data_IF_935951554635
#
_entry.id   IF_935951554635
#
_cell.length_a   1.000
_cell.length_b   1.000
_cell.length_c   1.000
_cell.angle_alpha   90.00
_cell.angle_beta   90.00
_cell.angle_gamma   90.00
#
_symmetry.space_group_name_H-M   'P 1'
#
loop_
_entity.id
_entity.type
_entity.pdbx_description
1 polymer ?
#
# COMPACT_ATOMS: atom_id res chain seq x y z
N UNK A 1 7.23 55.21 -1.75
CA UNK A 1 5.76 55.32 -1.64
C UNK A 1 4.89 55.63 -2.98
N UNK A 2 3.73 55.18 -3.49
CA UNK A 2 2.60 54.47 -2.65
C UNK A 2 2.30 53.19 -3.41
N UNK A 3 2.54 51.63 -3.35
CA UNK A 3 1.72 50.65 -3.69
C UNK A 3 0.76 50.01 -2.04
N UNK A 4 -0.23 50.15 -2.17
CA UNK A 4 -1.53 49.61 -1.74
C UNK A 4 -2.47 50.24 -1.55
N UNK A 5 -3.63 50.10 -2.71
CA UNK A 5 -4.60 50.29 -3.37
C UNK A 5 -6.02 49.16 -3.99
N UNK A 6 -5.24 47.82 -4.51
CA UNK A 6 -6.31 47.50 -4.79
C UNK A 6 -6.48 45.87 -3.94
N UNK A 7 -6.47 46.18 -2.94
CA UNK A 7 -6.74 44.46 -1.99
C UNK A 7 -7.99 44.66 -1.42
N UNK A 8 -8.72 45.50 -1.20
CA UNK A 8 -9.74 45.68 -0.65
C UNK A 8 -11.30 45.70 -1.42
N UNK A 9 -11.58 44.82 -2.45
CA UNK A 9 -12.87 44.74 -3.05
C UNK A 9 -12.99 43.27 -3.38
N UNK A 10 -12.69 42.41 -2.43
CA UNK A 10 -13.06 40.96 -2.42
C UNK A 10 -13.52 40.25 -1.49
N UNK A 11 -13.69 41.03 -0.29
CA UNK A 11 -13.85 40.70 1.02
C UNK A 11 -15.51 40.94 1.30
N UNK A 12 -16.34 41.38 1.06
CA UNK A 12 -17.45 41.47 1.04
C UNK A 12 -18.59 41.09 0.12
N UNK A 13 -19.05 39.59 -0.39
CA UNK A 13 -19.83 39.37 -1.03
C UNK A 13 -20.13 37.81 -0.28
N UNK A 14 -19.66 37.82 1.18
CA UNK A 14 -19.97 36.47 1.54
C UNK A 14 -21.00 36.59 2.90
N UNK A 15 -22.02 37.03 2.89
CA UNK A 15 -22.74 37.36 3.83
C UNK A 15 -24.19 37.72 3.35
N UNK A 16 -24.58 36.84 2.90
CA UNK A 16 -26.34 36.39 2.69
C UNK A 16 -26.68 34.93 2.35
N UNK A 17 -26.21 33.90 3.08
CA UNK A 17 -26.47 32.60 3.28
C UNK A 17 -27.74 32.57 4.51
N UNK A 18 -28.87 32.78 4.29
CA UNK A 18 -29.98 32.56 4.81
C UNK A 18 -29.76 31.45 6.01
N UNK A 19 -30.13 31.05 7.08
CA UNK A 19 -30.02 29.94 8.33
C UNK A 19 -30.43 29.20 7.63
N UNK A 20 -30.35 27.97 7.41
CA UNK A 20 -30.64 26.68 7.00
C UNK A 20 -30.71 26.33 8.06
N UNK A 21 -32.39 26.24 8.42
CA UNK A 21 -33.10 25.13 9.77
C UNK A 21 -33.04 24.01 9.34
N UNK A 22 -31.98 22.86 9.35
CA UNK A 22 -31.94 21.55 9.34
C UNK A 22 -32.24 21.31 11.14
N UNK A 23 -33.30 21.14 11.54
CA UNK A 23 -33.73 20.02 12.43
C UNK A 23 -32.98 18.60 12.46
N UNK A 24 -31.46 18.92 12.60
CA UNK A 24 -31.04 17.62 12.70
C UNK A 24 -31.01 17.20 14.34
N UNK A 25 -32.49 16.63 14.24
CA UNK A 25 -33.09 15.79 15.77
C UNK A 25 -31.94 14.67 16.16
N UNK A 26 -30.95 14.92 16.67
CA UNK A 26 -30.02 14.29 17.58
C UNK A 26 -30.87 13.26 18.02
N UNK A 27 -30.83 11.92 17.57
CA UNK A 27 -30.94 10.66 18.46
C UNK A 27 -31.03 9.32 17.67
N UNK A 28 -30.11 8.29 17.21
CA UNK A 28 -29.68 7.62 18.89
C UNK A 28 -28.02 6.62 17.92
N UNK A 29 -27.46 6.50 18.71
CA UNK A 29 -26.21 5.32 19.01
C UNK A 29 -26.93 4.20 18.15
N UNK A 30 -26.25 3.51 17.28
CA UNK A 30 -25.68 2.36 17.11
C UNK A 30 -25.38 2.00 15.22
N UNK A 31 -24.52 2.68 14.40
CA UNK A 31 -24.01 2.32 13.41
C UNK A 31 -23.23 1.45 13.62
N UNK A 32 -23.25 0.33 12.51
CA UNK A 32 -22.02 -1.00 13.17
C UNK A 32 -20.82 -0.74 12.46
N UNK A 33 -20.60 0.46 11.76
CA UNK A 33 -19.39 0.99 10.95
C UNK A 33 -19.10 2.18 11.69
N UNK A 34 -19.45 2.53 13.37
CA UNK A 34 -18.94 3.49 14.45
C UNK A 34 -18.06 2.21 15.08
N UNK A 35 -19.50 1.22 15.18
CA UNK A 35 -18.61 0.59 16.03
C UNK A 35 -17.13 -0.58 15.60
N UNK A 36 -17.70 -0.50 14.35
CA UNK A 36 -15.78 -0.99 14.04
C UNK A 36 -14.65 -0.30 13.63
N UNK A 37 -14.57 1.09 13.95
CA UNK A 37 -14.20 2.34 13.88
C UNK A 37 -13.33 2.80 15.23
N UNK A 38 -14.28 2.11 16.11
CA UNK A 38 -14.34 2.31 17.74
C UNK A 38 -12.94 0.93 17.92
N UNK A 39 -13.81 -0.40 17.58
CA UNK A 39 -12.44 -1.86 17.48
C UNK A 39 -11.30 -1.37 16.98
N UNK A 40 -11.01 -1.13 16.08
CA UNK A 40 -9.78 -0.68 15.32
C UNK A 40 -9.17 0.45 16.03
N UNK A 41 -9.94 1.69 16.75
CA UNK A 41 -8.88 2.21 17.58
C UNK A 41 -8.50 1.91 18.27
N UNK A 42 -9.51 0.85 19.26
CA UNK A 42 -9.10 0.23 20.53
C UNK A 42 -7.91 -0.92 20.23
N UNK A 43 -7.51 -0.81 19.09
CA UNK A 43 -6.51 -2.28 18.80
C UNK A 43 -5.42 -1.54 18.07
N UNK A 44 -5.63 -0.14 17.92
CA UNK A 44 -4.03 0.36 17.46
C UNK A 44 -3.99 0.77 19.04
N UNK A 45 -4.20 1.57 19.62
CA UNK A 45 -3.41 1.52 21.05
C UNK A 45 -3.34 0.39 21.71
N UNK A 46 -3.61 -0.84 21.52
CA UNK A 46 -2.88 -1.99 21.95
C UNK A 46 -1.52 -2.45 21.00
N UNK A 47 -1.38 -1.96 20.08
CA UNK A 47 0.18 -2.02 19.54
C UNK A 47 0.41 -0.62 19.15
N UNK A 48 0.83 -0.04 19.85
CA UNK A 48 1.52 1.04 20.19
C UNK A 48 3.02 0.83 20.40
N UNK A 49 3.73 0.85 19.38
CA UNK A 49 5.02 1.16 19.18
C UNK A 49 5.71 1.81 20.93
N UNK A 50 6.51 1.10 21.42
CA UNK A 50 6.46 2.04 22.66
C UNK A 50 8.05 2.78 22.00
N UNK A 51 8.12 4.07 23.27
CA UNK A 51 9.14 4.77 22.37
C UNK A 51 10.33 3.92 22.52
N UNK A 52 10.75 2.94 23.69
CA UNK A 52 11.97 2.27 24.10
C UNK A 52 11.83 1.18 22.54
N UNK A 53 10.92 0.67 21.91
CA UNK A 53 11.05 0.12 20.83
C UNK A 53 12.01 0.73 19.50
N UNK A 54 11.38 1.88 19.70
CA UNK A 54 11.82 2.92 18.58
C UNK A 54 13.35 3.21 18.73
N UNK A 55 13.95 3.73 19.98
CA UNK A 55 15.45 3.27 19.77
C UNK A 55 16.14 2.58 19.83
N UNK A 56 15.60 1.19 20.37
CA UNK A 56 16.41 0.18 19.88
C UNK A 56 16.72 -0.17 18.31
N UNK A 57 15.54 0.24 18.20
CA UNK A 57 15.49 -0.45 16.18
C UNK A 57 16.19 0.79 15.62
N UNK A 58 16.23 2.33 16.24
CA UNK A 58 17.39 3.27 15.91
C UNK A 58 18.78 2.48 15.79
N UNK A 59 19.08 2.39 16.91
CA UNK A 59 20.35 1.61 17.90
C UNK A 59 20.71 0.48 16.87
N UNK A 60 19.80 -0.09 16.37
CA UNK A 60 20.23 -1.25 15.51
C UNK A 60 19.86 -1.20 13.91
N UNK A 61 19.57 0.13 13.58
CA UNK A 61 19.21 0.20 12.37
C UNK A 61 20.93 1.35 12.35
N UNK A 62 21.56 1.74 12.83
CA UNK A 62 22.52 2.54 13.04
C UNK A 62 24.02 1.77 12.69
N UNK A 63 23.53 0.35 13.60
CA UNK A 63 24.84 -0.93 13.59
C UNK A 63 24.73 -1.20 12.70
N UNK A 64 23.48 -1.69 11.58
CA UNK A 64 23.55 -2.45 10.72
C UNK A 64 24.31 -1.53 9.22
N UNK A 65 24.03 -0.29 9.36
CA UNK A 65 24.49 0.98 8.53
C UNK A 65 26.42 1.16 8.67
N UNK A 66 26.48 0.32 9.76
CA UNK A 66 27.86 0.85 10.39
C UNK A 66 28.49 2.19 10.65
N UNK A 67 27.08 2.92 10.82
CA UNK A 67 27.43 4.43 11.85
C UNK A 67 27.55 4.02 12.91
N UNK A 68 28.12 3.30 13.87
CA UNK A 68 28.53 3.63 15.15
C UNK A 68 29.56 3.73 15.39
N UNK A 69 29.96 4.84 16.34
CA UNK A 69 31.44 5.47 16.73
C UNK A 69 32.49 4.39 17.29
N UNK A 70 31.37 3.51 18.03
CA UNK A 70 32.17 2.64 18.00
C UNK A 70 32.39 1.49 16.79
N UNK A 71 33.50 1.75 16.51
CA UNK A 71 34.08 0.99 15.18
C UNK A 71 34.08 -0.33 15.56
N UNK A 72 33.26 -1.43 15.16
CA UNK A 72 34.10 -2.89 15.06
C UNK A 72 35.35 -2.66 14.41
N UNK A 73 36.49 -3.00 15.13
CA UNK A 73 37.64 -3.28 14.88
C UNK A 73 37.57 -4.47 13.89
N UNK A 74 37.13 -4.21 12.34
CA UNK A 74 37.51 -5.06 11.28
C UNK A 74 37.82 -4.57 10.19
N UNK A 75 38.53 -2.98 10.23
CA UNK A 75 39.28 -3.09 9.07
C UNK A 75 40.60 -3.90 9.69
N UNK A 76 40.79 -4.93 10.42
CA UNK A 76 42.12 -6.19 10.27
C UNK A 76 42.73 -6.48 9.67
N UNK A 77 42.07 -6.51 8.38
CA UNK A 77 42.68 -6.56 6.98
C UNK A 77 44.28 -6.59 6.64
N UNK A 78 44.57 -5.03 6.80
CA UNK A 78 45.40 -4.48 6.15
C UNK A 78 47.23 -5.06 6.93
N UNK A 79 47.01 -5.80 7.78
CA UNK A 79 47.97 -5.82 8.47
C UNK A 79 48.16 -7.51 9.19
N UNK A 80 47.15 -8.36 8.23
CA UNK A 80 47.39 -10.11 8.21
C UNK A 80 48.48 -10.55 7.06
N UNK A 81 48.72 -11.34 7.79
CA UNK A 81 49.96 -12.31 6.64
C UNK A 81 48.92 -13.17 5.51
N UNK A 82 49.76 -12.89 4.18
CA UNK A 82 49.26 -13.26 3.46
C UNK A 82 48.26 -14.80 3.57
N UNK A 83 48.71 -15.35 4.35
CA UNK A 83 48.49 -17.16 5.15
C UNK A 83 47.08 -17.04 5.73
N UNK A 84 47.31 -15.70 6.54
CA UNK A 84 45.62 -16.06 7.61
C UNK A 84 45.14 -15.27 6.83
N UNK A 85 45.25 -14.27 5.39
CA UNK A 85 44.27 -13.64 4.81
C UNK A 85 43.21 -15.06 3.46
N UNK A 86 44.35 -16.15 3.45
CA UNK A 86 43.89 -16.94 2.54
C UNK A 86 43.11 -17.68 3.97
N UNK A 87 43.85 -18.07 5.17
CA UNK A 87 42.65 -19.08 5.80
C UNK A 87 41.24 -18.48 5.77
N UNK A 88 41.03 -16.75 6.48
CA UNK A 88 39.87 -16.20 6.74
C UNK A 88 39.07 -16.44 5.03
N UNK A 89 39.41 -16.50 4.21
CA UNK A 89 38.76 -16.58 2.78
C UNK A 89 37.95 -17.75 2.62
N UNK A 90 39.07 -19.03 3.09
CA UNK A 90 38.57 -20.36 3.00
C UNK A 90 37.50 -20.73 3.72
N UNK A 91 37.68 -20.13 5.38
CA UNK A 91 36.83 -20.21 6.15
C UNK A 91 35.48 -19.40 5.94
N UNK A 92 35.27 -18.38 5.15
CA UNK A 92 33.82 -17.61 5.03
C UNK A 92 33.41 -18.39 3.83
N UNK A 93 34.43 -19.18 2.66
CA UNK A 93 33.76 -19.72 1.54
C UNK A 93 32.87 -20.70 2.13
N UNK A 94 33.21 -21.64 2.92
CA UNK A 94 32.69 -22.79 3.53
C UNK A 94 31.78 -22.38 4.17
N UNK A 95 31.47 -21.10 5.11
CA UNK A 95 30.31 -20.72 6.07
C UNK A 95 29.17 -20.47 4.82
N UNK A 96 29.19 -19.51 4.06
CA UNK A 96 28.50 -19.07 2.77
C UNK A 96 28.04 -20.33 2.07
N UNK A 97 28.59 -21.89 2.04
CA UNK A 97 28.18 -22.78 1.43
C UNK A 97 27.23 -23.52 2.60
N UNK A 98 27.70 -23.13 3.99
CA UNK A 98 26.83 -24.06 4.83
C UNK A 98 25.03 -23.30 4.94
N UNK A 99 25.46 -21.83 4.80
CA UNK A 99 24.17 -20.82 4.86
C UNK A 99 23.29 -21.26 3.60
N UNK A 100 23.89 -21.68 2.04
CA UNK A 100 23.09 -21.84 0.97
C UNK A 100 23.14 -23.05 1.31
N UNK A 101 23.70 -24.33 1.76
CA UNK A 101 22.72 -25.37 1.76
C UNK A 101 21.53 -25.37 2.63
N UNK A 102 21.53 -24.53 4.16
CA UNK A 102 20.75 -24.43 4.76
C UNK A 102 19.76 -23.51 4.55
N UNK A 103 19.68 -22.37 3.88
CA UNK A 103 18.93 -21.47 3.86
C UNK A 103 18.76 -21.44 2.14
N UNK A 104 18.66 -22.95 1.23
CA UNK A 104 18.29 -23.02 -0.16
C UNK A 104 16.54 -22.99 0.26
N UNK A 105 16.38 -21.39 0.02
CA UNK A 105 14.65 -21.03 -0.24
C UNK A 105 15.20 -21.54 -1.53
N UNK A 106 14.33 -22.96 -2.04
CA UNK A 106 13.72 -22.89 -3.42
C UNK A 106 12.83 -21.83 -3.71
N UNK A 107 13.22 -20.64 -4.22
CA UNK A 107 12.49 -20.02 -4.92
C UNK A 107 11.30 -20.77 -5.99
N UNK A 108 10.67 -21.83 -5.50
CA UNK A 108 10.17 -22.98 -6.49
C UNK A 108 9.73 -22.02 -7.18
N UNK A 109 9.97 -22.13 -8.29
CA UNK A 109 9.29 -21.58 -9.67
C UNK A 109 8.16 -22.92 -10.44
N UNK A 110 7.77 -23.86 -9.35
CA UNK A 110 6.91 -24.56 -9.05
C UNK A 110 5.42 -23.50 -8.41
N UNK A 111 5.59 -22.47 -8.49
CA UNK A 111 4.28 -21.78 -8.56
C UNK A 111 3.53 -22.64 -9.77
N UNK A 112 3.20 -23.86 -10.52
CA UNK A 112 2.29 -24.41 -11.13
C UNK A 112 1.14 -23.17 -11.28
N UNK A 113 0.96 -22.49 -12.04
CA UNK A 113 -0.24 -21.79 -12.28
C UNK A 113 -0.83 -22.46 -13.00
N UNK A 114 -1.29 -23.45 -12.30
CA UNK A 114 -2.80 -24.33 -12.66
C UNK A 114 -3.88 -23.70 -12.50
N UNK A 115 -4.37 -23.16 -13.58
CA UNK A 115 -5.39 -21.48 -13.08
C UNK A 115 -5.47 -20.61 -12.95
N UNK A 116 -4.74 -19.85 -13.55
CA UNK A 116 -4.86 -18.39 -13.73
C UNK A 116 -6.49 -18.58 -14.31
N UNK A 117 -7.45 -18.65 -13.95
CA UNK A 117 -8.83 -18.90 -14.51
C UNK A 117 -8.44 -16.97 -15.74
N UNK A 118 -8.51 -17.61 -16.96
CA UNK A 118 -8.44 -16.66 -17.72
C UNK A 118 -9.55 -15.66 -17.84
N UNK A 119 -9.69 -14.78 -17.22
CA UNK A 119 -11.34 -14.09 -16.89
C UNK A 119 -11.04 -12.67 -17.79
N UNK A 120 -12.36 -12.21 -18.47
CA UNK A 120 -11.76 -11.40 -19.83
C UNK A 120 -11.69 -10.20 -19.02
N UNK A 121 -10.55 -9.73 -19.22
CA UNK A 121 -10.24 -7.98 -18.84
C UNK A 121 -11.31 -6.83 -19.17
N UNK A 122 -11.76 -5.83 -18.13
CA UNK A 122 -13.02 -4.39 -18.62
C UNK A 122 -11.95 -3.81 -19.62
N UNK A 123 -12.76 -3.44 -20.36
CA UNK A 123 -12.11 -2.52 -21.98
C UNK A 123 -11.97 -1.10 -21.27
N UNK A 124 -12.85 -0.54 -20.47
CA UNK A 124 -12.80 0.35 -19.40
C UNK A 124 -11.52 0.54 -18.34
N UNK A 125 -10.86 -0.89 -17.86
CA UNK A 125 -9.99 -0.60 -16.89
C UNK A 125 -9.13 -1.63 -16.86
N UNK A 126 -8.09 -1.87 -16.15
CA UNK A 126 -7.28 -2.91 -15.66
C UNK A 126 -7.88 -4.04 -14.74
N UNK A 127 -9.14 -3.99 -14.37
CA UNK A 127 -10.56 -4.63 -13.93
C UNK A 127 -10.57 -6.13 -15.00
N UNK A 128 -11.14 -6.70 -13.83
CA UNK A 128 -12.21 -8.00 -14.32
C UNK A 128 -13.20 -7.44 -14.57
N UNK A 129 -13.63 -7.84 -16.22
CA UNK A 129 -14.97 -8.00 -16.32
C UNK A 129 -15.80 -8.94 -15.80
N UNK A 130 -16.97 -8.41 -15.53
CA UNK A 130 -18.06 -9.03 -15.08
C UNK A 130 -19.40 -10.08 -16.37
N UNK A 131 -19.24 -8.55 -16.96
CA UNK A 131 -20.31 -8.54 -17.87
C UNK A 131 -19.53 -8.46 -19.46
N UNK A 132 -20.19 -9.35 -20.59
CA UNK A 132 -20.09 -8.82 -21.79
C UNK A 132 -21.10 -8.52 -22.83
N UNK A 133 -21.10 -7.73 -23.38
CA UNK A 133 -22.39 -6.82 -23.75
C UNK A 133 -22.27 -6.88 -25.66
N UNK A 134 -23.66 -7.73 -26.38
CA UNK A 134 -23.27 -8.25 -27.26
C UNK A 134 -23.54 -6.89 -28.38
N UNK A 135 -24.28 -5.68 -28.13
CA UNK A 135 -24.43 -4.29 -28.66
C UNK A 135 -23.13 -3.80 -29.07
N UNK A 136 -22.17 -4.16 -27.96
CA UNK A 136 -20.96 -3.26 -27.73
C UNK A 136 -19.92 -4.21 -27.96
N UNK A 137 -19.96 -5.19 -28.19
CA UNK A 137 -19.12 -6.53 -28.61
C UNK A 137 -17.81 -6.19 -27.76
N UNK A 138 -17.76 -6.17 -26.51
CA UNK A 138 -16.86 -5.23 -25.04
C UNK A 138 -17.40 -5.95 -23.72
N UNK A 139 -16.75 -6.13 -23.19
CA UNK A 139 -16.21 -6.92 -21.65
C UNK A 139 -16.02 -5.63 -20.77
N UNK A 140 -16.80 -5.57 -19.72
CA UNK A 140 -17.35 -4.56 -18.77
C UNK A 140 -16.90 -5.19 -17.21
N UNK A 141 -16.97 -4.32 -16.35
CA UNK A 141 -16.79 -4.74 -14.94
C UNK A 141 -18.05 -4.21 -14.33
N UNK A 142 -18.85 -3.94 -13.52
CA UNK A 142 -20.01 -3.86 -12.86
C UNK A 142 -20.29 -2.27 -12.97
N UNK A 143 -18.98 -1.39 -12.41
CA UNK A 143 -18.72 -0.27 -12.20
C UNK A 143 -18.69 0.34 -13.86
N UNK A 144 -18.20 -0.18 -14.49
CA UNK A 144 -17.66 0.17 -15.96
C UNK A 144 -18.87 0.64 -16.68
N UNK A 145 -19.64 -0.53 -16.67
CA UNK A 145 -20.75 -1.23 -17.01
C UNK A 145 -22.01 -0.07 -17.05
N UNK A 146 -21.90 0.32 -15.60
CA UNK A 146 -22.99 1.48 -15.08
C UNK A 146 -22.58 2.58 -15.37
N UNK A 147 -21.84 2.89 -15.97
CA UNK A 147 -20.71 4.62 -15.96
C UNK A 147 -21.24 4.53 -17.80
N UNK A 148 -21.21 3.60 -18.24
CA UNK A 148 -21.06 3.44 -19.89
C UNK A 148 -22.74 3.29 -20.34
N UNK A 149 -23.62 2.55 -19.47
CA UNK A 149 -24.77 1.95 -19.69
C UNK A 149 -25.85 2.89 -19.44
N UNK A 150 -26.47 4.01 -19.66
CA UNK A 150 -27.68 4.69 -19.21
C UNK A 150 -28.72 3.61 -18.73
N UNK A 151 -29.89 4.00 -17.99
CA UNK A 151 -31.05 2.98 -17.74
C UNK A 151 -31.56 2.07 -18.61
N UNK A 152 -31.88 3.06 -20.43
CA UNK A 152 -32.49 2.55 -21.16
C UNK A 152 -31.74 1.72 -22.09
N UNK A 153 -30.28 2.05 -21.95
CA UNK A 153 -28.91 1.54 -22.95
C UNK A 153 -29.14 -0.20 -22.27
N UNK A 154 -29.17 -0.27 -20.52
CA UNK A 154 -28.93 -1.27 -19.77
C UNK A 154 -30.51 -2.24 -19.97
N UNK A 155 -31.42 -2.09 -20.75
CA UNK A 155 -32.57 -2.70 -21.52
C UNK A 155 -32.38 -3.35 -22.60
N UNK A 156 -31.91 -2.49 -23.48
CA UNK A 156 -31.82 -2.62 -24.83
C UNK A 156 -30.91 -3.83 -25.57
N UNK A 157 -29.56 -3.20 -24.41
CA UNK A 157 -28.64 -4.59 -25.02
C UNK A 157 -28.54 -5.13 -24.04
N UNK A 158 -28.37 -6.69 -24.58
CA UNK A 158 -28.23 -7.72 -23.84
C UNK A 158 -26.99 -8.41 -23.09
N UNK A 159 -26.75 -8.22 -22.01
CA UNK A 159 -25.21 -8.70 -21.16
C UNK A 159 -25.38 -10.49 -20.86
N UNK A 160 -24.22 -10.85 -21.27
CA UNK A 160 -23.65 -12.06 -20.51
C UNK A 160 -23.10 -11.94 -19.64
N UNK A 161 -22.51 -13.38 -19.13
CA UNK A 161 -22.01 -13.45 -17.69
C UNK A 161 -20.71 -13.75 -18.61
N UNK A 162 -19.67 -12.91 -18.28
CA UNK A 162 -18.20 -13.59 -18.61
C UNK A 162 -17.40 -14.56 -17.77
N UNK A 163 -17.46 -15.72 -18.29
CA UNK A 163 -16.91 -17.09 -17.75
C UNK A 163 -15.14 -17.56 -17.88
#
# INVERSE_FOLDING_TARGET
MTLKKNFAHSLLQASNLKPNKTNQKVRSRNDPKTDELVKRFENLKKNQVKAEDVSLLEHRFRQLKGLTEEKPASSENSSLSTTDQVSKLVERYIEEARIDSKCSVDFGLDDDPTEKENFPSCYMCDGVAEFSCRECDDNFCKRCFNKTHNKRERFEHQTEICK
#
